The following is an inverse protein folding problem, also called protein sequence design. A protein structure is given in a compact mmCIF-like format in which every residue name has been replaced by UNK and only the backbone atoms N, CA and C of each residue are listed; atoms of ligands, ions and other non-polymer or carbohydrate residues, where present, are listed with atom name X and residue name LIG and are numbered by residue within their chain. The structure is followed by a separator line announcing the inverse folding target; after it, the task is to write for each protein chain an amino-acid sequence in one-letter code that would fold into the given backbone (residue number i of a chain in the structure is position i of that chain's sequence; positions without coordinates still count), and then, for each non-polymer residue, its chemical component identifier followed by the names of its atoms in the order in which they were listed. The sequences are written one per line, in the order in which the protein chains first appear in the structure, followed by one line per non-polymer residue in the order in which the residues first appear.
data_IF_391930894727
#
_entry.id   IF_391930894727
#
_cell.length_a   1.000
_cell.length_b   1.000
_cell.length_c   1.000
_cell.angle_alpha   90.00
_cell.angle_beta   90.00
_cell.angle_gamma   90.00
#
_symmetry.space_group_name_H-M   'P 1'
#
loop_
_entity.id
_entity.type
_entity.pdbx_description
1 polymer ?
#
# COMPACT_ATOMS: atom_id res chain seq x y z
N UNK A 1 10.58 86.72 84.01
CA UNK A 1 9.49 86.85 84.66
C UNK A 1 8.55 86.02 84.03
N UNK A 2 8.03 85.16 84.76
CA UNK A 2 6.37 84.30 84.14
C UNK A 2 6.94 83.19 83.03
N UNK A 3 6.91 82.18 83.37
CA UNK A 3 6.20 80.85 83.42
C UNK A 3 5.32 80.52 82.84
N UNK A 4 5.29 79.34 82.04
CA UNK A 4 4.22 78.28 82.31
C UNK A 4 4.13 77.03 81.21
N UNK A 5 4.48 76.14 81.77
CA UNK A 5 4.12 75.03 81.56
C UNK A 5 3.53 74.48 80.20
N UNK A 6 4.23 73.41 79.98
CA UNK A 6 3.98 72.48 79.64
C UNK A 6 3.25 70.57 79.68
N UNK A 7 1.97 70.38 78.94
CA UNK A 7 1.28 69.34 79.09
C UNK A 7 1.93 68.11 77.96
N UNK A 8 2.37 67.08 78.27
CA UNK A 8 2.27 66.21 76.90
C UNK A 8 1.48 65.32 76.42
N UNK A 9 1.37 65.09 75.06
CA UNK A 9 0.54 64.37 74.81
C UNK A 9 1.22 63.14 74.01
N UNK A 10 0.25 61.88 75.03
CA UNK A 10 1.14 60.42 74.42
C UNK A 10 0.17 60.67 73.03
N UNK A 11 0.91 60.02 72.09
CA UNK A 11 -0.28 59.82 71.18
C UNK A 11 0.68 57.71 71.00
N UNK A 12 0.43 57.14 71.06
CA UNK A 12 0.94 55.30 70.16
C UNK A 12 -0.37 54.95 70.17
N UNK A 13 -0.99 54.61 69.35
CA UNK A 13 -1.81 53.79 68.42
C UNK A 13 -1.48 53.15 67.14
N UNK A 14 -1.10 52.19 67.91
CA UNK A 14 -0.50 51.10 66.67
C UNK A 14 -1.72 50.28 65.92
N UNK A 15 -2.24 50.52 64.96
CA UNK A 15 -3.48 49.91 64.01
C UNK A 15 -2.45 48.57 63.21
N UNK A 16 -2.76 47.19 64.50
CA UNK A 16 -2.18 46.60 63.92
C UNK A 16 -3.46 46.06 63.23
N UNK A 17 -3.32 45.26 61.32
CA UNK A 17 -4.07 45.57 60.33
C UNK A 17 -4.49 43.46 61.44
N UNK A 18 -6.08 43.43 61.23
CA UNK A 18 -6.81 41.71 61.76
C UNK A 18 -6.60 41.33 60.84
N UNK A 19 -6.73 40.03 61.32
CA UNK A 19 -6.38 38.42 60.51
C UNK A 19 -7.50 38.25 59.71
N UNK A 20 -8.26 39.28 59.75
CA UNK A 20 -9.53 39.14 58.32
C UNK A 20 -8.93 39.78 57.50
N UNK A 21 -8.19 40.58 57.29
CA UNK A 21 -7.98 41.18 56.48
C UNK A 21 -6.98 40.65 55.45
N UNK A 22 -6.30 39.48 56.16
CA UNK A 22 -4.80 38.92 55.42
C UNK A 22 -5.11 37.71 54.86
N UNK A 23 -6.33 37.03 55.30
CA UNK A 23 -7.56 36.27 54.68
C UNK A 23 -7.76 36.71 53.49
N UNK A 24 -8.73 37.98 53.20
CA UNK A 24 -9.03 38.25 51.85
C UNK A 24 -8.05 38.22 50.31
N UNK A 25 -7.08 39.14 51.10
CA UNK A 25 -6.09 39.51 50.31
C UNK A 25 -5.39 38.03 50.07
N UNK A 26 -5.52 37.06 50.30
CA UNK A 26 -4.75 35.84 50.03
C UNK A 26 -5.64 34.89 49.15
N UNK A 27 -6.70 34.96 49.68
CA UNK A 27 -7.80 34.49 48.61
C UNK A 27 -8.51 35.69 47.62
N UNK A 28 -8.24 36.54 46.89
CA UNK A 28 -8.50 36.87 46.02
C UNK A 28 -6.78 36.89 44.57
N UNK A 29 -5.91 36.81 45.48
CA UNK A 29 -4.63 36.01 44.57
C UNK A 29 -4.94 34.47 44.24
N UNK A 30 -5.69 33.82 45.01
CA UNK A 30 -5.47 32.42 44.55
C UNK A 30 -6.98 32.80 42.93
N UNK A 31 -7.91 33.19 43.22
CA UNK A 31 -8.88 33.26 42.21
C UNK A 31 -8.23 34.17 40.67
N UNK A 32 -7.23 34.54 40.58
CA UNK A 32 -6.47 35.51 39.65
C UNK A 32 -5.35 33.97 38.88
N UNK A 33 -5.40 33.04 39.07
CA UNK A 33 -4.63 31.84 38.10
C UNK A 33 -5.06 32.15 37.30
N UNK A 34 -4.66 32.19 35.49
CA UNK A 34 -5.30 32.01 34.60
C UNK A 34 -5.27 30.76 34.44
N UNK A 35 -6.98 30.20 34.68
CA UNK A 35 -7.37 28.64 34.21
C UNK A 35 -5.95 28.19 33.15
N UNK A 36 -4.79 27.33 33.15
CA UNK A 36 -4.41 26.92 31.89
C UNK A 36 -5.08 26.12 31.35
N UNK A 37 -6.32 26.41 30.42
CA UNK A 37 -6.93 25.74 29.32
C UNK A 37 -5.92 25.03 29.24
N UNK A 38 -6.01 23.44 29.35
CA UNK A 38 -5.12 22.85 28.40
C UNK A 38 -6.13 22.70 27.09
N UNK A 39 -5.42 23.32 26.52
CA UNK A 39 -5.39 22.99 24.35
C UNK A 39 -5.60 21.66 24.11
N UNK A 40 -6.20 21.12 24.25
CA UNK A 40 -6.31 19.68 23.85
C UNK A 40 -5.96 19.77 22.48
N UNK A 41 -4.84 19.36 22.02
CA UNK A 41 -4.15 19.32 20.69
C UNK A 41 -5.51 18.63 20.12
N UNK A 42 -5.76 19.24 18.76
CA UNK A 42 -7.05 19.00 18.40
C UNK A 42 -6.43 17.40 17.26
N UNK A 43 -7.87 16.69 18.03
CA UNK A 43 -8.10 15.63 17.64
C UNK A 43 -7.95 15.17 16.44
N UNK A 44 -6.80 14.22 15.93
CA UNK A 44 -6.23 13.99 14.38
C UNK A 44 -7.48 12.54 14.14
N UNK A 45 -7.85 12.86 12.47
CA UNK A 45 -7.94 13.87 11.90
C UNK A 45 -8.97 15.05 12.15
N UNK A 46 -8.59 16.39 12.11
CA UNK A 46 -9.75 17.47 12.17
C UNK A 46 -9.34 18.40 10.69
N UNK A 47 -8.91 18.28 9.52
CA UNK A 47 -9.16 18.71 8.38
C UNK A 47 -9.19 17.18 7.31
N UNK A 48 -9.60 17.28 5.83
CA UNK A 48 -9.44 16.31 5.13
C UNK A 48 -8.24 15.65 4.72
N UNK A 49 -8.05 14.51 4.35
CA UNK A 49 -7.41 13.48 4.27
C UNK A 49 -7.30 13.36 2.41
N UNK A 50 -5.68 13.43 2.75
CA UNK A 50 -5.99 12.84 0.82
C UNK A 50 -5.21 11.64 0.54
N UNK A 51 -5.83 11.08 -0.14
CA UNK A 51 -4.97 9.77 -0.57
C UNK A 51 -4.43 10.00 -2.60
N UNK A 52 -3.32 10.18 -2.41
CA UNK A 52 -2.55 10.03 -3.93
C UNK A 52 -2.19 8.60 -4.44
N UNK A 53 -2.95 8.83 -5.79
CA UNK A 53 -3.03 7.53 -6.41
C UNK A 53 -1.88 7.93 -7.69
N UNK A 54 -0.78 7.23 -7.88
CA UNK A 54 0.02 7.20 -8.88
C UNK A 54 -0.27 6.75 -10.40
N UNK A 55 -1.32 6.42 -10.49
CA UNK A 55 -1.78 6.05 -11.64
C UNK A 55 -2.84 6.86 -11.92
N UNK A 56 -3.61 6.77 -13.73
CA UNK A 56 -4.61 7.68 -14.01
C UNK A 56 -5.88 7.15 -13.44
N UNK A 57 -6.96 8.01 -13.05
CA UNK A 57 -8.60 7.15 -12.77
C UNK A 57 -8.96 6.56 -13.43
N UNK A 58 -9.66 5.65 -13.02
CA UNK A 58 -10.00 4.70 -13.40
C UNK A 58 -9.66 2.70 -13.82
N UNK A 59 -8.08 3.19 -13.28
CA UNK A 59 -7.54 1.62 -13.04
C UNK A 59 -7.65 1.40 -12.06
N UNK A 60 -7.15 -0.20 -11.90
CA UNK A 60 -7.40 -0.57 -10.42
C UNK A 60 -6.91 -0.10 -9.05
N UNK A 61 -5.94 0.16 -9.11
CA UNK A 61 -5.29 1.16 -7.68
C UNK A 61 -5.95 2.39 -7.59
N UNK A 62 -6.66 3.16 -8.73
CA UNK A 62 -7.92 4.12 -8.36
C UNK A 62 -9.24 4.11 -7.55
N UNK A 63 -9.23 2.72 -8.18
CA UNK A 63 -10.88 2.11 -7.95
C UNK A 63 -10.90 1.65 -6.64
N UNK A 64 -9.49 1.14 -5.87
CA UNK A 64 -9.14 0.40 -4.64
C UNK A 64 -9.25 1.85 -3.90
N UNK A 65 -8.59 2.85 -4.42
CA UNK A 65 -8.09 4.08 -3.39
C UNK A 65 -9.78 4.87 -2.85
N UNK A 66 -10.65 4.67 -4.38
CA UNK A 66 -12.00 5.30 -3.93
C UNK A 66 -13.14 4.18 -3.33
N UNK A 67 -12.78 3.65 -3.64
CA UNK A 67 -13.67 2.28 -2.62
C UNK A 67 -13.34 2.13 -1.16
N UNK A 68 -12.10 2.44 -0.71
CA UNK A 68 -11.21 2.66 0.23
C UNK A 68 -11.52 4.49 1.31
N UNK A 69 -11.42 5.24 0.29
CA UNK A 69 -11.88 6.45 0.70
C UNK A 69 -13.41 6.94 1.41
N UNK A 70 -14.32 6.29 0.49
CA UNK A 70 -15.57 6.18 1.11
C UNK A 70 -15.94 5.52 2.13
N UNK A 71 -14.93 4.64 2.82
CA UNK A 71 -15.33 4.07 3.57
C UNK A 71 -14.36 4.63 5.24
N UNK A 72 -13.09 4.75 4.83
CA UNK A 72 -12.28 5.82 5.43
C UNK A 72 -12.78 7.16 5.75
N UNK A 73 -13.94 7.68 5.42
CA UNK A 73 -13.91 9.26 5.72
C UNK A 73 -15.47 8.28 6.61
N UNK A 74 -15.97 7.75 6.41
CA UNK A 74 -17.15 7.17 7.83
C UNK A 74 -16.35 7.00 8.92
N UNK A 75 -15.14 5.95 8.79
CA UNK A 75 -14.42 5.59 9.93
C UNK A 75 -13.62 6.74 10.84
N UNK A 76 -13.08 7.40 9.65
CA UNK A 76 -12.52 8.31 10.27
C UNK A 76 -12.91 9.81 10.53
N UNK A 77 -14.05 10.26 10.15
CA UNK A 77 -15.17 11.12 10.37
C UNK A 77 -14.97 12.52 10.14
N UNK A 78 -13.65 12.40 8.85
CA UNK A 78 -13.26 13.50 7.69
C UNK A 78 -13.17 13.02 6.56
N UNK A 79 -13.35 14.36 5.57
CA UNK A 79 -13.33 13.33 4.07
C UNK A 79 -12.02 12.87 3.61
N UNK A 80 -12.37 12.09 2.98
CA UNK A 80 -11.17 11.07 1.99
C UNK A 80 -11.28 11.54 0.96
N UNK A 81 -9.87 12.64 0.29
CA UNK A 81 -9.94 12.81 -0.86
C UNK A 81 -8.84 11.60 -1.72
N UNK A 82 -9.49 11.41 -3.28
CA UNK A 82 -8.42 11.26 -3.99
C UNK A 82 -7.52 11.71 -4.85
N UNK A 83 -6.42 11.78 -4.79
CA UNK A 83 -5.88 12.71 -6.20
C UNK A 83 -5.24 12.46 -7.48
N UNK A 84 -5.31 11.55 -8.63
CA UNK A 84 -4.30 10.87 -9.32
C UNK A 84 -3.16 11.82 -9.54
N UNK A 85 -1.92 11.48 -9.58
CA UNK A 85 -0.43 11.80 -10.05
C UNK A 85 0.08 11.36 -10.74
N UNK A 86 -0.15 11.18 -12.14
CA UNK A 86 0.17 10.43 -13.04
C UNK A 86 2.11 10.97 -13.72
N UNK A 87 2.95 9.59 -13.79
CA UNK A 87 3.76 10.03 -14.61
C UNK A 87 4.80 9.27 -14.31
N UNK A 88 6.30 9.38 -14.73
CA UNK A 88 7.54 8.17 -14.59
C UNK A 88 7.15 6.91 -14.19
N UNK A 89 6.13 6.30 -14.76
CA UNK A 89 6.04 4.73 -13.95
C UNK A 89 5.17 4.90 -12.60
N UNK A 90 4.99 6.02 -12.13
CA UNK A 90 3.96 5.89 -10.78
C UNK A 90 5.50 6.68 -9.96
N UNK A 91 6.35 7.07 -10.43
CA UNK A 91 7.40 8.09 -9.28
C UNK A 91 6.99 8.94 -8.69
N UNK A 92 6.29 10.07 -9.76
CA UNK A 92 6.44 11.72 -9.13
C UNK A 92 4.87 11.33 -8.54
N UNK A 93 3.98 10.66 -8.39
CA UNK A 93 3.43 10.30 -7.13
C UNK A 93 4.04 10.04 -5.70
N UNK A 94 4.59 9.27 -6.05
CA UNK A 94 5.76 8.50 -4.59
C UNK A 94 6.56 9.48 -4.49
N UNK A 95 7.28 9.97 -5.12
CA UNK A 95 8.11 11.88 -5.02
C UNK A 95 7.61 12.51 -4.10
N UNK A 96 6.14 13.04 -4.54
CA UNK A 96 5.65 14.10 -4.30
C UNK A 96 4.75 14.12 -2.82
N UNK A 97 4.95 12.80 -2.30
CA UNK A 97 4.21 11.94 -0.88
C UNK A 97 5.04 11.61 -0.26
N UNK A 98 6.61 11.57 -0.77
CA UNK A 98 7.90 10.95 0.20
C UNK A 98 8.44 12.61 0.46
N UNK A 99 7.92 13.76 -0.23
CA UNK A 99 8.14 15.33 0.65
C UNK A 99 7.30 16.24 1.27
N UNK A 100 6.19 15.26 1.29
CA UNK A 100 4.96 15.70 1.97
C UNK A 100 5.15 15.92 3.42
N UNK A 101 4.69 16.57 4.29
CA UNK A 101 4.63 16.96 5.77
C UNK A 101 4.31 15.34 6.16
N UNK A 102 4.44 15.14 7.49
CA UNK A 102 4.61 14.00 8.39
C UNK A 102 3.60 13.49 9.24
N UNK A 103 2.25 14.90 8.47
CA UNK A 103 1.42 15.07 9.31
C UNK A 103 0.07 14.14 9.45
N UNK A 104 -0.08 13.16 8.46
CA UNK A 104 -1.29 11.91 7.85
C UNK A 104 -2.30 12.66 7.10
N UNK A 105 -2.28 13.69 6.90
CA UNK A 105 -2.77 14.42 6.17
C UNK A 105 -3.18 13.83 4.46
N UNK A 106 -1.55 13.72 4.11
CA UNK A 106 -1.07 12.95 2.61
C UNK A 106 -0.26 12.01 2.89
N UNK A 107 -1.61 10.91 2.43
CA UNK A 107 -0.94 9.37 2.12
C UNK A 107 -0.97 8.96 0.70
N UNK A 108 0.27 8.04 -0.08
CA UNK A 108 0.24 7.41 -1.05
C UNK A 108 -0.79 6.48 -0.74
N UNK A 109 -1.93 5.92 -2.20
CA UNK A 109 -2.11 4.30 -2.21
C UNK A 109 -0.75 3.91 -3.16
N UNK A 110 -0.24 3.28 -2.32
CA UNK A 110 1.28 2.32 -2.85
C UNK A 110 0.70 1.21 -3.51
N UNK A 111 1.55 1.56 -4.58
CA UNK A 111 0.96 0.11 -5.74
C UNK A 111 2.81 -0.72 -6.06
N UNK A 112 2.31 -1.80 -5.35
CA UNK A 112 4.05 -2.70 -6.00
C UNK A 112 4.91 -2.56 -6.98
N UNK A 113 4.39 -2.38 -8.13
CA UNK A 113 5.09 -1.50 -9.06
C UNK A 113 6.37 -0.31 -8.90
N UNK A 114 5.67 0.63 -8.11
CA UNK A 114 6.00 1.63 -7.98
C UNK A 114 7.00 0.89 -6.99
N UNK A 115 6.79 0.73 -6.15
CA UNK A 115 7.59 0.67 -4.43
C UNK A 115 8.50 -0.45 -4.63
N UNK A 116 8.39 -1.44 -5.65
CA UNK A 116 9.25 -2.32 -5.88
C UNK A 116 9.74 -2.84 -6.94
N UNK A 117 8.81 -2.47 -8.53
CA UNK A 117 9.91 -2.90 -9.67
C UNK A 117 10.86 -2.09 -10.07
N UNK A 118 10.00 -0.52 -10.03
CA UNK A 118 10.43 0.53 -10.55
C UNK A 118 12.15 0.94 -9.83
N UNK A 119 12.17 1.27 -8.92
CA UNK A 119 13.57 1.19 -8.09
C UNK A 119 14.52 0.07 -8.56
N UNK A 120 13.94 -1.27 -8.72
CA UNK A 120 15.04 -2.46 -9.28
C UNK A 120 15.41 -1.69 -10.74
N UNK A 121 14.67 -1.10 -11.59
CA UNK A 121 14.92 -1.38 -12.65
C UNK A 121 15.58 0.17 -13.44
N UNK A 122 15.22 1.01 -12.68
CA UNK A 122 15.57 2.70 -12.59
C UNK A 122 15.84 3.27 -11.56
N UNK A 123 16.82 4.61 -11.78
CA UNK A 123 16.92 5.19 -10.62
C UNK A 123 15.75 6.15 -10.18
N UNK A 124 15.30 5.70 -9.17
CA UNK A 124 14.36 6.60 -8.60
C UNK A 124 14.36 7.91 -7.47
N UNK A 125 13.70 9.13 -7.62
CA UNK A 125 13.81 10.07 -6.21
C UNK A 125 13.68 9.95 -4.99
N UNK A 126 13.05 8.61 -4.92
CA UNK A 126 12.34 8.55 -3.67
C UNK A 126 13.42 6.67 -3.06
N UNK A 127 13.22 6.73 -1.79
CA UNK A 127 13.71 5.30 -1.55
C UNK A 127 12.00 4.71 -0.52
N UNK A 128 11.61 3.67 -1.37
CA UNK A 128 10.73 2.68 -0.72
C UNK A 128 10.72 2.78 1.15
N UNK A 129 11.82 2.18 1.23
CA UNK A 129 11.66 2.04 2.34
C UNK A 129 12.42 3.13 3.81
N UNK A 130 13.17 4.00 3.13
CA UNK A 130 13.29 5.20 4.22
C UNK A 130 12.15 6.02 3.84
N UNK A 131 11.99 6.34 2.94
CA UNK A 131 10.89 8.09 2.90
C UNK A 131 9.51 7.37 2.84
N UNK A 132 9.03 6.46 3.45
CA UNK A 132 7.97 5.68 3.75
C UNK A 132 7.67 5.35 5.40
N UNK A 133 6.67 5.41 5.67
CA UNK A 133 5.81 4.63 6.82
C UNK A 133 4.97 4.11 6.35
N UNK A 134 5.26 2.42 6.31
CA UNK A 134 4.06 1.36 5.68
C UNK A 134 2.54 1.57 7.01
N UNK A 135 1.44 1.58 6.51
CA UNK A 135 0.12 1.69 7.36
C UNK A 135 -0.60 0.10 7.47
N UNK A 136 -1.08 0.07 5.51
CA UNK A 136 -2.08 -1.24 6.05
C UNK A 136 -1.86 -1.88 4.11
N UNK A 137 -1.51 -2.72 3.65
CA UNK A 137 -1.78 -3.87 2.52
C UNK A 137 -3.17 -3.54 2.55
N UNK A 138 -3.93 -3.28 1.62
CA UNK A 138 -5.70 -2.98 1.60
C UNK A 138 -5.49 -4.42 0.43
N UNK A 139 -4.80 -5.12 -0.35
CA UNK A 139 -5.22 -6.33 -0.96
C UNK A 139 -4.53 -6.05 -2.30
N UNK A 140 -4.15 -7.45 -2.61
CA UNK A 140 -3.46 -7.56 -3.66
C UNK A 140 -4.40 -8.58 -4.94
N UNK A 141 -3.42 -8.87 -5.75
CA UNK A 141 -4.27 -8.86 -7.23
C UNK A 141 -3.02 -10.25 -7.68
N UNK A 142 -3.03 -11.19 -7.86
CA UNK A 142 -2.52 -12.36 -7.73
C UNK A 142 -2.29 -12.56 -9.34
N UNK A 143 -1.20 -13.27 -10.05
CA UNK A 143 -1.10 -13.68 -11.52
C UNK A 143 -1.81 -14.95 -11.47
N UNK A 144 -2.12 -15.76 -12.83
CA UNK A 144 -2.79 -16.93 -12.96
C UNK A 144 -1.74 -17.16 -14.25
N UNK A 145 -1.16 -18.37 -14.19
CA UNK A 145 -0.39 -18.77 -15.43
C UNK A 145 -1.18 -19.34 -16.18
N UNK A 146 -1.72 -18.87 -17.28
CA UNK A 146 -2.59 -19.61 -18.42
C UNK A 146 -1.60 -20.25 -19.49
N UNK A 147 -1.85 -21.33 -19.83
CA UNK A 147 -1.57 -22.14 -21.00
C UNK A 147 -2.29 -22.39 -22.10
N UNK A 148 -2.22 -22.31 -23.46
CA UNK A 148 -2.97 -22.87 -24.24
C UNK A 148 -3.12 -24.28 -24.81
N UNK A 149 -4.21 -24.68 -25.13
CA UNK A 149 -5.32 -25.92 -25.06
C UNK A 149 -4.01 -26.63 -26.07
N UNK A 150 -3.20 -26.69 -26.61
CA UNK A 150 -2.23 -27.23 -27.73
C UNK A 150 -0.81 -27.89 -27.04
N UNK A 151 -1.11 -26.88 -25.87
CA UNK A 151 0.22 -27.62 -24.57
C UNK A 151 -0.10 -28.66 -23.70
N UNK A 152 0.13 -29.59 -23.74
CA UNK A 152 0.00 -31.09 -23.18
C UNK A 152 0.51 -30.80 -21.79
N UNK A 153 -0.03 -30.05 -21.01
CA UNK A 153 0.28 -29.78 -19.28
C UNK A 153 -0.46 -29.71 -18.98
N UNK A 154 -1.13 -30.08 -18.15
CA UNK A 154 -2.18 -29.84 -16.79
C UNK A 154 -1.72 -29.67 -15.55
N UNK A 155 -0.70 -29.21 -15.26
CA UNK A 155 0.21 -28.05 -13.98
C UNK A 155 1.44 -27.84 -14.49
N UNK A 156 2.29 -27.40 -13.17
CA UNK A 156 3.09 -26.56 -13.22
C UNK A 156 4.55 -27.61 -13.83
N UNK A 157 4.67 -28.83 -13.09
CA UNK A 157 5.32 -29.35 -13.09
C UNK A 157 5.82 -29.81 -14.56
N UNK A 158 4.48 -30.76 -15.36
CA UNK A 158 4.50 -31.52 -16.26
C UNK A 158 4.68 -30.05 -17.50
N UNK A 159 3.76 -28.83 -17.61
CA UNK A 159 5.30 -27.89 -18.52
C UNK A 159 6.48 -27.72 -18.04
N UNK A 160 6.93 -27.52 -17.27
CA UNK A 160 8.33 -27.48 -16.71
C UNK A 160 8.87 -29.36 -17.84
N UNK A 161 8.45 -30.28 -17.47
CA UNK A 161 8.67 -31.52 -18.06
C UNK A 161 8.89 -31.29 -19.83
N UNK A 162 7.50 -30.91 -19.91
CA UNK A 162 7.27 -30.89 -21.56
C UNK A 162 8.67 -29.38 -22.18
N UNK A 163 8.72 -28.49 -21.53
CA UNK A 163 9.77 -27.34 -21.94
C UNK A 163 11.12 -27.47 -21.69
N UNK A 164 11.62 -28.61 -20.55
CA UNK A 164 12.55 -29.00 -21.03
C UNK A 164 13.45 -30.58 -22.01
N UNK A 165 11.84 -30.74 -22.41
CA UNK A 165 12.36 -31.48 -23.51
C UNK A 165 12.38 -31.05 -24.62
N UNK A 166 11.82 -29.50 -24.85
CA UNK A 166 11.51 -29.20 -26.10
C UNK A 166 12.00 -27.55 -26.07
N UNK A 167 13.63 -27.29 -25.61
CA UNK A 167 14.12 -25.90 -25.44
C UNK A 167 13.44 -25.24 -26.64
N UNK A 168 13.36 -24.07 -26.33
CA UNK A 168 13.27 -22.99 -27.61
C UNK A 168 12.01 -22.82 -28.67
N UNK A 169 11.19 -23.96 -28.54
CA UNK A 169 10.05 -24.54 -28.99
C UNK A 169 8.61 -24.07 -28.48
N UNK A 170 8.83 -23.37 -27.26
CA UNK A 170 7.44 -22.33 -26.69
C UNK A 170 7.50 -21.19 -26.11
N UNK A 171 6.71 -19.99 -26.56
CA UNK A 171 6.88 -18.74 -26.36
C UNK A 171 6.00 -18.76 -25.15
N UNK A 172 6.43 -17.42 -24.22
CA UNK A 172 5.33 -16.74 -23.58
C UNK A 172 5.25 -15.02 -23.70
N UNK A 173 3.93 -15.01 -23.80
CA UNK A 173 3.27 -13.44 -23.58
C UNK A 173 3.49 -12.51 -22.73
N UNK A 174 4.08 -11.28 -22.96
CA UNK A 174 3.41 -10.25 -21.93
C UNK A 174 2.90 -9.05 -22.31
N UNK A 175 2.64 -8.25 -21.43
CA UNK A 175 1.77 -6.63 -21.87
C UNK A 175 2.66 -5.39 -21.75
N UNK A 176 4.27 -5.91 -22.37
CA UNK A 176 5.33 -5.10 -22.45
C UNK A 176 6.00 -5.85 -21.30
N UNK A 177 7.90 -5.10 -21.92
CA UNK A 177 9.02 -5.39 -21.32
C UNK A 177 9.07 -4.73 -20.00
N UNK A 178 9.13 -5.17 -19.52
CA UNK A 178 9.04 -4.52 -17.60
C UNK A 178 7.94 -4.64 -16.70
N UNK A 179 6.73 -5.24 -17.85
CA UNK A 179 5.69 -5.24 -17.03
C UNK A 179 5.26 -6.57 -15.67
N UNK A 180 4.37 -6.79 -14.38
CA UNK A 180 4.34 -7.60 -14.11
C UNK A 180 4.58 -9.16 -14.41
N UNK A 181 3.77 -8.96 -15.54
CA UNK A 181 3.67 -10.74 -16.69
C UNK A 181 5.10 -10.74 -17.62
N UNK A 182 5.80 -9.67 -17.75
CA UNK A 182 7.10 -10.43 -18.44
C UNK A 182 8.08 -10.86 -17.23
N UNK A 183 7.83 -9.72 -16.41
CA UNK A 183 8.86 -10.10 -14.93
C UNK A 183 8.41 -11.25 -14.12
N UNK A 184 7.45 -11.55 -13.91
CA UNK A 184 6.74 -13.21 -13.49
C UNK A 184 6.97 -14.22 -14.41
N UNK A 185 6.77 -14.04 -15.71
CA UNK A 185 7.40 -15.19 -16.61
C UNK A 185 8.43 -15.75 -16.48
N UNK A 186 8.95 -14.54 -16.75
CA UNK A 186 11.06 -14.36 -16.79
C UNK A 186 11.58 -14.84 -15.49
N UNK A 187 11.07 -14.42 -14.52
CA UNK A 187 11.49 -15.35 -12.84
C UNK A 187 10.76 -16.93 -13.06
N UNK A 188 10.00 -17.08 -13.77
CA UNK A 188 9.26 -18.72 -13.60
C UNK A 188 10.34 -19.07 -14.17
N UNK A 189 10.74 -19.11 -15.83
CA UNK A 189 11.60 -19.36 -16.74
C UNK A 189 12.68 -19.59 -16.18
N UNK A 190 13.39 -18.59 -15.31
CA UNK A 190 15.09 -18.63 -14.88
C UNK A 190 14.83 -20.15 -14.09
N UNK A 191 13.69 -19.67 -12.69
CA UNK A 191 14.15 -20.66 -11.54
C UNK A 191 13.68 -22.06 -12.08
N UNK A 192 12.54 -22.38 -13.29
CA UNK A 192 12.32 -23.42 -13.63
C UNK A 192 13.96 -24.42 -14.39
N UNK A 193 14.39 -23.19 -15.04
CA UNK A 193 15.89 -23.72 -15.89
C UNK A 193 15.43 -24.29 -17.22
N UNK A 194 14.66 -23.91 -17.90
CA UNK A 194 13.73 -23.90 -18.98
C UNK A 194 14.05 -22.66 -20.25
N UNK A 195 14.16 -23.15 -21.71
CA UNK A 195 13.84 -22.24 -22.31
C UNK A 195 12.77 -22.07 -23.04
N UNK A 196 12.07 -20.87 -23.01
CA UNK A 196 11.44 -20.09 -23.28
C UNK A 196 11.46 -18.82 -24.35
N UNK A 197 11.10 -18.44 -25.32
CA UNK A 197 11.27 -16.78 -25.86
C UNK A 197 10.49 -16.19 -25.39
N UNK A 198 10.35 -14.78 -25.13
CA UNK A 198 9.42 -13.93 -24.56
C UNK A 198 9.07 -13.02 -25.97
N UNK A 199 7.77 -12.78 -25.94
CA UNK A 199 6.61 -12.18 -27.04
C UNK A 199 6.20 -11.02 -26.15
N UNK A 200 6.60 -9.88 -26.58
CA UNK A 200 6.13 -8.77 -26.07
C UNK A 200 4.81 -7.75 -26.64
N UNK A 201 4.01 -7.65 -25.82
CA UNK A 201 2.70 -7.27 -26.65
C UNK A 201 2.14 -5.75 -25.66
N UNK A 202 1.52 -5.03 -26.20
CA UNK A 202 1.30 -3.09 -25.92
C UNK A 202 0.12 -3.32 -25.12
N UNK A 203 0.40 -4.47 -23.95
CA UNK A 203 -0.42 -4.61 -23.14
C UNK A 203 -1.56 -5.86 -22.73
N UNK A 204 -2.03 -6.30 -21.99
CA UNK A 204 -2.74 -7.85 -21.71
C UNK A 204 -3.63 -8.34 -22.94
N UNK A 205 -4.43 -7.44 -22.98
CA UNK A 205 -5.17 -7.72 -24.29
C UNK A 205 -4.88 -8.73 -25.42
N UNK A 206 -4.03 -7.90 -26.09
CA UNK A 206 -3.30 -8.46 -27.47
C UNK A 206 -2.49 -9.72 -26.95
N UNK A 207 -1.99 -9.82 -26.04
CA UNK A 207 -1.18 -10.88 -25.16
C UNK A 207 -2.19 -12.57 -25.28
N UNK A 208 -3.26 -11.90 -24.22
CA UNK A 208 -4.42 -13.21 -24.19
C UNK A 208 -5.02 -13.59 -25.48
N UNK A 209 -5.06 -12.63 -26.84
CA UNK A 209 -5.46 -12.70 -27.78
C UNK A 209 -4.95 -13.84 -28.83
N UNK A 210 -3.58 -13.54 -28.74
CA UNK A 210 -2.16 -14.08 -29.26
C UNK A 210 -2.43 -15.95 -28.33
N UNK A 211 -2.99 -15.99 -27.25
CA UNK A 211 -2.56 -16.90 -26.24
C UNK A 211 -3.89 -17.91 -26.69
N UNK A 212 -5.05 -17.14 -26.67
CA UNK A 212 -6.09 -18.12 -27.31
C UNK A 212 -6.23 -18.76 -28.91
N UNK A 213 -5.55 -17.83 -29.69
CA UNK A 213 -4.80 -18.13 -31.04
C UNK A 213 -3.65 -19.51 -31.32
N UNK A 214 -2.98 -19.83 -29.69
CA UNK A 214 -2.44 -20.83 -30.06
C UNK A 214 -0.96 -20.13 -30.46
N UNK A 215 -0.96 -18.66 -30.55
CA UNK A 215 0.50 -17.81 -31.80
C UNK A 215 1.81 -18.06 -30.70
N UNK A 216 1.38 -18.24 -28.91
CA UNK A 216 1.89 -18.02 -27.85
C UNK A 216 1.48 -18.91 -26.82
N UNK A 217 2.55 -19.54 -25.94
CA UNK A 217 2.05 -21.07 -25.13
C UNK A 217 1.69 -20.60 -23.82
N UNK A 218 2.13 -19.29 -23.19
CA UNK A 218 1.92 -19.28 -22.06
C UNK A 218 1.74 -17.67 -21.94
N UNK A 219 1.12 -17.27 -20.58
CA UNK A 219 0.86 -15.95 -20.51
C UNK A 219 0.39 -16.16 -18.78
N UNK A 220 1.12 -15.12 -18.21
CA UNK A 220 0.95 -14.23 -16.39
C UNK A 220 0.17 -13.66 -16.66
N UNK A 221 -1.02 -14.01 -16.62
CA UNK A 221 -2.06 -12.61 -16.42
C UNK A 221 -3.05 -12.20 -15.35
N UNK A 222 -3.31 -11.23 -15.04
CA UNK A 222 -4.97 -11.15 -13.95
C UNK A 222 -6.00 -11.73 -14.27
N UNK A 223 -6.39 -12.50 -12.91
CA UNK A 223 -7.49 -13.19 -13.32
C UNK A 223 -8.65 -12.53 -14.21
N UNK A 224 -9.02 -11.35 -14.12
CA UNK A 224 -9.92 -10.48 -15.31
C UNK A 224 -9.64 -10.75 -16.73
N UNK A 225 -8.40 -10.74 -16.98
CA UNK A 225 -8.25 -11.09 -17.55
C UNK A 225 -7.92 -12.60 -18.90
N UNK A 226 -7.97 -14.12 -18.04
CA UNK A 226 -7.66 -14.97 -18.57
C UNK A 226 -9.33 -15.75 -17.87
N UNK A 227 -9.97 -15.66 -16.67
CA UNK A 227 -11.07 -16.67 -16.25
C UNK A 227 -11.89 -16.30 -17.13
N UNK A 228 -12.68 -15.36 -17.91
CA UNK A 228 -13.76 -14.78 -18.84
C UNK A 228 -13.57 -16.09 -19.47
N UNK A 229 -12.28 -16.19 -20.44
CA UNK A 229 -11.62 -17.37 -21.37
C UNK A 229 -12.08 -18.72 -21.04
N UNK A 230 -12.30 -19.04 -19.88
CA UNK A 230 -11.97 -20.35 -19.53
C UNK A 230 -13.06 -21.69 -20.44
N UNK A 231 -14.39 -20.69 -20.16
CA UNK A 231 -15.97 -21.79 -21.20
C UNK A 231 -15.50 -21.64 -22.35
N UNK A 232 -14.46 -21.18 -23.33
CA UNK A 232 -14.12 -21.47 -24.52
C UNK A 232 -13.08 -22.55 -24.76
N UNK A 233 -12.54 -23.35 -23.31
CA UNK A 233 -11.71 -24.26 -23.16
C UNK A 233 -10.53 -24.39 -24.43
N UNK A 234 -10.08 -23.02 -24.77
CA UNK A 234 -9.18 -22.79 -25.50
C UNK A 234 -7.30 -22.28 -24.66
N UNK A 235 -8.01 -22.51 -23.03
CA UNK A 235 -6.80 -22.35 -22.21
C UNK A 235 -6.99 -22.83 -21.11
N UNK A 236 -6.01 -23.39 -20.61
CA UNK A 236 -5.95 -24.09 -18.91
C UNK A 236 -5.50 -23.23 -18.00
N UNK A 237 -5.88 -22.96 -17.04
CA UNK A 237 -5.24 -21.96 -15.73
C UNK A 237 -4.25 -23.42 -15.07
N UNK A 238 -2.67 -23.36 -14.74
CA UNK A 238 -2.70 -24.12 -13.92
C UNK A 238 -1.80 -23.85 -13.01
N UNK A 239 -1.26 -22.66 -12.35
CA UNK A 239 -0.73 -21.94 -11.49
C UNK A 239 -1.03 -20.92 -11.06
N UNK A 240 -1.05 -20.13 -9.36
CA UNK A 240 -1.29 -18.89 -9.54
C UNK A 240 0.20 -19.05 -8.31
N UNK A 241 0.54 -17.36 -8.95
CA UNK A 241 1.56 -17.09 -8.42
C UNK A 241 1.58 -15.95 -6.86
N UNK A 242 0.40 -16.50 -6.03
CA UNK A 242 0.54 -16.41 -4.57
C UNK A 242 1.15 -17.02 -3.71
N UNK A 243 1.66 -16.83 -2.70
CA UNK A 243 1.66 -17.56 -1.44
C UNK A 243 0.49 -19.22 -1.02
N UNK A 244 -0.64 -18.09 -1.41
CA UNK A 244 -2.01 -19.12 -1.05
C UNK A 244 -2.80 -19.48 -2.14
N UNK A 245 -3.35 -20.37 -2.59
CA UNK A 245 -4.61 -20.52 -3.61
C UNK A 245 -5.28 -19.53 -3.76
N UNK A 246 -6.04 -18.99 -4.85
CA UNK A 246 -7.02 -17.73 -4.69
C UNK A 246 -8.14 -18.04 -4.08
N UNK A 247 -8.96 -17.56 -3.70
CA UNK A 247 -10.23 -18.05 -3.30
C UNK A 247 -11.28 -18.19 -4.53
N UNK A 248 -10.70 -17.33 -6.06
CA UNK A 248 -11.41 -17.61 -6.90
C UNK A 248 -11.29 -18.72 -7.53
N UNK A 249 -10.06 -19.28 -7.69
CA UNK A 249 -9.80 -20.73 -8.29
C UNK A 249 -8.83 -21.47 -7.14
N UNK A 250 -9.65 -22.31 -5.90
CA UNK A 250 -9.24 -22.93 -5.21
C UNK A 250 -8.66 -24.08 -5.49
N UNK A 251 -8.87 -24.86 -6.64
CA UNK A 251 -8.46 -25.42 -7.70
C UNK A 251 -7.38 -25.61 -8.39
N UNK A 252 -7.04 -24.38 -8.43
CA UNK A 252 -5.05 -24.14 -9.03
C UNK A 252 -4.42 -24.23 -7.86
N UNK A 253 -3.25 -25.19 -7.90
CA UNK A 253 -1.93 -25.01 -6.68
C UNK A 253 -1.41 -23.63 -7.47
N UNK A 254 -0.71 -23.18 -6.29
CA UNK A 254 0.40 -22.15 -6.60
C UNK A 254 1.61 -22.29 -7.29
N UNK A 255 2.30 -22.02 -7.47
CA UNK A 255 3.61 -22.30 -8.47
C UNK A 255 4.75 -22.29 -7.33
N UNK A 256 4.65 -22.29 -5.88
CA UNK A 256 5.29 -22.30 -4.69
C UNK A 256 4.89 -24.06 -4.41
N UNK A 257 3.51 -24.47 -4.55
CA UNK A 257 3.18 -25.46 -3.92
C UNK A 257 3.72 -26.93 -5.25
N UNK A 258 3.92 -26.06 -6.23
CA UNK A 258 4.12 -26.80 -7.49
C UNK A 258 5.91 -27.34 -7.98
N UNK A 259 6.68 -27.20 -6.60
CA UNK A 259 7.87 -27.04 -6.55
C UNK A 259 9.02 -26.28 -7.00
N UNK A 260 8.72 -24.44 -6.60
CA UNK A 260 9.33 -23.62 -6.89
C UNK A 260 9.04 -22.77 -5.54
N UNK A 261 9.37 -23.11 -4.33
CA UNK A 261 9.44 -22.87 -3.01
C UNK A 261 9.83 -21.39 -2.73
N UNK A 262 8.71 -20.33 -2.38
CA UNK A 262 9.11 -18.80 -2.21
C UNK A 262 9.15 -18.33 -3.50
N UNK A 263 8.01 -19.22 -4.52
CA UNK A 263 7.71 -18.53 -5.70
C UNK A 263 6.62 -16.99 -5.16
N UNK A 264 6.85 -16.06 -5.36
CA UNK A 264 5.61 -15.20 -5.50
C UNK A 264 5.68 -13.72 -6.14
N UNK A 265 4.84 -13.70 -7.03
CA UNK A 265 4.59 -12.94 -8.18
C UNK A 265 3.42 -11.64 -8.46
N UNK A 266 2.98 -11.25 -6.90
CA UNK A 266 1.71 -10.52 -7.10
C UNK A 266 1.95 -9.17 -6.82
N UNK A 267 1.26 -8.55 -7.26
CA UNK A 267 0.57 -7.31 -7.07
C UNK A 267 -0.45 -6.65 -5.88
N UNK A 268 0.21 -5.74 -5.26
CA UNK A 268 -0.74 -4.98 -4.46
C UNK A 268 -1.12 -3.94 -4.24
N UNK A 269 -1.68 -3.15 -3.18
CA UNK A 269 -2.41 -1.58 -2.96
C UNK A 269 -2.39 -1.69 -1.64
N UNK A 270 -1.51 -0.39 -0.99
CA UNK A 270 -1.46 -0.20 0.36
C UNK A 270 -1.67 1.14 0.54
N UNK A 271 -1.51 1.49 2.28
CA UNK A 271 -1.67 2.82 2.22
C UNK A 271 -0.30 3.03 2.71
N UNK A 272 0.57 4.05 2.37
CA UNK A 272 1.65 4.44 2.88
C UNK A 272 1.77 6.36 3.55
N UNK A 273 2.33 6.48 4.23
CA UNK A 273 2.24 7.52 4.96
C UNK A 273 4.11 8.46 4.68
N UNK A 274 4.23 9.83 4.28
CA UNK A 274 5.81 9.81 4.41
C UNK A 274 6.66 9.79 5.79
N UNK A 275 7.94 9.13 5.98
CA UNK A 275 8.65 9.11 6.92
C UNK A 275 8.48 9.90 8.03
N UNK A 276 8.22 9.89 9.10
CA UNK A 276 8.50 10.66 10.46
C UNK A 276 6.70 11.12 11.03
N UNK A 277 5.64 10.67 10.00
CA UNK A 277 4.30 10.21 10.39
C UNK A 277 4.16 9.73 11.81
N UNK A 278 3.56 10.25 12.71
CA UNK A 278 3.57 9.76 14.44
C UNK A 278 2.76 8.38 13.91
N UNK A 279 3.20 7.63 15.12
CA UNK A 279 3.15 6.19 15.26
C UNK A 279 1.37 6.05 15.75
N UNK A 280 0.77 7.19 16.38
CA UNK A 280 -0.68 6.52 16.97
C UNK A 280 -1.40 7.14 15.24
N UNK A 281 -0.72 8.46 14.11
CA UNK A 281 -1.84 8.21 13.08
C UNK A 281 -1.25 7.14 12.83
N UNK A 282 -0.66 6.67 12.21
CA UNK A 282 -0.09 5.38 11.41
C UNK A 282 -1.47 4.42 11.72
N UNK A 283 -1.45 4.02 13.03
CA UNK A 283 -2.12 2.90 13.49
C UNK A 283 -3.69 3.47 13.66
N UNK A 284 -4.07 4.68 13.93
CA UNK A 284 -5.35 5.06 13.23
C UNK A 284 -5.97 4.86 12.27
N UNK A 285 -4.89 5.25 11.14
CA UNK A 285 -5.24 4.46 9.92
C UNK A 285 -5.40 3.48 9.46
N UNK A 286 -4.63 2.35 10.07
CA UNK A 286 -4.23 1.31 10.02
C UNK A 286 -5.78 0.55 10.61
N UNK A 287 -6.44 1.08 11.73
CA UNK A 287 -7.08 0.30 12.12
C UNK A 287 -8.56 0.64 11.44
N UNK A 288 -8.80 1.95 10.95
CA UNK A 288 -9.85 2.46 10.04
C UNK A 288 -9.90 1.53 8.78
N UNK A 289 -8.41 1.12 8.10
CA UNK A 289 -8.46 0.15 7.14
C UNK A 289 -9.06 -1.00 7.31
N UNK A 290 -8.79 -1.78 8.40
CA UNK A 290 -9.05 -2.89 8.82
C UNK A 290 -10.72 -3.12 9.27
N UNK A 291 -11.02 -1.59 9.64
CA UNK A 291 -12.38 -1.79 9.99
C UNK A 291 -13.23 -1.89 8.69
N UNK A 292 -12.73 -0.90 7.72
CA UNK A 292 -13.62 -0.73 6.34
C UNK A 292 -13.25 -2.23 5.71
N UNK A 293 -12.23 -2.43 5.81
CA UNK A 293 -12.31 -3.98 4.97
C UNK A 293 -13.26 -5.49 5.57
N UNK A 294 -13.49 -5.36 6.86
CA UNK A 294 -14.18 -5.98 7.55
C UNK A 294 -15.74 -5.86 7.11
N UNK A 295 -16.08 -4.63 6.59
CA UNK A 295 -17.65 -3.99 6.66
C UNK A 295 -18.52 -4.98 5.61
N UNK A 296 -19.48 -4.73 5.75
CA UNK A 296 -20.31 -6.01 4.74
C UNK A 296 -20.33 -5.74 3.76
N UNK A 297 -20.49 -6.40 2.48
CA UNK A 297 -19.74 -6.35 1.00
C UNK A 297 -19.07 -5.89 0.32
N UNK A 298 -17.53 -5.57 1.51
CA UNK A 298 -16.31 -5.08 1.11
C UNK A 298 -15.61 -5.78 0.69
N UNK A 299 -15.45 -7.10 0.79
CA UNK A 299 -14.94 -8.07 0.19
C UNK A 299 -15.21 -8.38 -1.41
N UNK A 300 -16.92 -8.62 -1.42
CA UNK A 300 -17.32 -8.92 -2.74
C UNK A 300 -16.73 -7.67 -3.68
N UNK A 301 -16.95 -6.78 -3.19
CA UNK A 301 -16.88 -5.47 -3.81
C UNK A 301 -15.33 -4.85 -4.40
N UNK A 302 -14.38 -5.41 -3.92
CA UNK A 302 -13.17 -5.46 -4.41
C UNK A 302 -12.84 -7.06 -5.14
N UNK A 303 -12.95 -7.82 -4.87
CA UNK A 303 -13.11 -8.88 -5.53
C UNK A 303 -13.71 -9.13 -7.01
N UNK A 304 -14.68 -8.36 -7.18
CA UNK A 304 -15.13 -7.41 -8.54
C UNK A 304 -14.46 -7.21 -9.36
N UNK A 305 -13.28 -5.96 -8.59
CA UNK A 305 -12.32 -6.15 -9.58
C UNK A 305 -10.73 -6.39 -9.74
N UNK A 306 -11.18 -7.65 -9.31
CA UNK A 306 -9.91 -8.56 -8.93
C UNK A 306 -8.79 -8.64 -7.75
N UNK A 307 -9.33 -7.93 -6.87
CA UNK A 307 -8.05 -7.98 -5.81
C UNK A 307 -9.19 -8.81 -4.38
N UNK A 308 -8.10 -9.45 -3.81
CA UNK A 308 -8.07 -10.41 -2.53
C UNK A 308 -7.77 -8.85 -1.34
N UNK A 309 -8.77 -9.09 -0.83
CA UNK A 309 -8.74 -8.08 0.77
C UNK A 309 -7.54 -8.53 1.42
N UNK A 310 -7.00 -8.18 2.34
CA UNK A 310 -5.78 -8.58 2.76
C UNK A 310 -5.91 -7.76 4.51
N UNK A 311 -6.38 -6.89 4.84
CA UNK A 311 -6.15 -5.61 5.94
C UNK A 311 -4.84 -6.07 6.88
N UNK A 312 -3.85 -5.58 6.35
CA UNK A 312 -2.27 -5.58 6.90
C UNK A 312 -2.12 -5.07 8.19
N UNK A 313 -1.44 -5.98 9.13
CA UNK A 313 -0.90 -4.21 10.26
C UNK A 313 0.65 -3.78 9.18
N UNK A 314 0.74 -2.58 10.01
CA UNK A 314 2.28 -1.65 9.21
C UNK A 314 3.26 -2.68 9.22
N UNK A 315 3.54 -3.63 10.28
CA UNK A 315 4.91 -4.36 10.11
C UNK A 315 4.76 -5.45 8.82
N UNK A 316 3.61 -6.28 8.59
CA UNK A 316 3.39 -7.16 7.59
C UNK A 316 3.40 -6.38 6.24
N UNK A 317 2.70 -5.19 6.00
CA UNK A 317 3.23 -4.45 4.54
C UNK A 317 4.87 -4.15 4.66
N UNK A 318 5.55 -3.61 5.69
CA UNK A 318 7.21 -3.18 5.42
C UNK A 318 7.80 -4.71 5.29
N UNK A 319 7.53 -5.81 5.93
CA UNK A 319 7.99 -7.20 5.35
C UNK A 319 7.45 -7.61 4.35
N UNK A 320 6.22 -7.24 3.58
CA UNK A 320 5.71 -7.73 2.22
C UNK A 320 6.68 -6.68 1.45
N UNK A 321 6.71 -5.32 2.08
CA UNK A 321 7.86 -4.79 0.79
C UNK A 321 9.31 -4.92 0.66
N UNK A 322 9.92 -5.26 1.65
CA UNK A 322 11.43 -6.23 1.98
C UNK A 322 11.55 -7.17 0.88
N UNK A 323 10.44 -8.21 0.99
CA UNK A 323 10.56 -9.58 0.11
C UNK A 323 10.13 -9.59 -1.01
N UNK A 324 9.28 -8.66 -1.32
CA UNK A 324 9.11 -7.82 -3.13
C UNK A 324 10.10 -6.87 -3.52
N UNK A 325 10.68 -6.27 -2.71
CA UNK A 325 11.93 -5.68 -3.62
C UNK A 325 12.90 -6.63 -3.95
N UNK A 326 13.28 -7.66 -3.15
CA UNK A 326 13.82 -8.84 -3.33
C UNK A 326 13.70 -9.53 -4.72
N UNK A 327 12.38 -10.12 -4.43
CA UNK A 327 11.91 -10.85 -6.17
C UNK A 327 11.85 -10.37 -6.64
N UNK A 328 11.27 -8.94 -6.92
CA UNK A 328 11.72 -8.21 -8.08
C UNK A 328 12.76 -7.71 -8.42
N UNK A 329 13.30 -7.57 -7.84
CA UNK A 329 14.82 -7.26 -8.25
C UNK A 329 15.65 -8.63 -8.96
N UNK A 330 15.41 -9.66 -8.14
CA UNK A 330 15.55 -11.50 -9.11
C UNK A 330 14.56 -11.59 -10.48
N UNK A 331 13.57 -11.01 -10.50
CA UNK A 331 12.57 -11.16 -11.65
C UNK A 331 13.24 -10.15 -12.95
N UNK A 332 13.57 -9.12 -12.01
CA UNK A 332 14.54 -7.82 -13.67
C UNK A 332 16.01 -8.48 -13.93
N UNK A 333 16.41 -8.85 -13.12
CA UNK A 333 18.23 -9.74 -13.83
C UNK A 333 17.33 -10.56 -14.47
N UNK A 334 16.63 -11.63 -14.10
CA UNK A 334 15.91 -12.88 -15.07
C UNK A 334 15.75 -12.17 -16.69
N UNK A 335 14.69 -11.27 -16.39
CA UNK A 335 14.31 -10.65 -17.74
C UNK A 335 15.33 -9.64 -18.47
N UNK A 336 16.78 -9.79 -17.85
CA UNK A 336 17.69 -9.02 -18.83
C UNK A 336 17.69 -7.85 -18.63
N UNK A 337 17.05 -7.44 -18.00
CA UNK A 337 16.79 -5.57 -18.07
C UNK A 337 17.40 -4.90 -17.84
N UNK A 338 18.21 -4.20 -18.39
CA UNK A 338 19.25 -2.87 -17.64
C UNK A 338 18.95 -1.98 -16.83
N UNK A 339 19.49 -1.26 -16.07
CA UNK A 339 18.95 -0.01 -15.08
C UNK A 339 19.17 0.89 -16.08
N UNK A 340 18.42 1.56 -16.22
CA UNK A 340 18.49 3.18 -16.66
C UNK A 340 19.11 4.03 -16.09
#
# INVERSE_FOLDING_TARGET
MKFLNTQGVRASDQFAPSPWRRAGLLAALLACLPGVALSQAPTWPSKPIKIVVPFAPGGNTDSIARIMAERLTQNLGQSVLVENKVGAGGGIAAEFVAKAAPDGYTLLMAAMPVMAILPAINKTSYDPVRDFVPISNVGSNPFVMGVHKSVPANNVQELVALVRKNPGKYNYASGGSGSVSHLSAALFVNRAQIDMTHVSYKGGAPAVTDLLAGNVQMYFGNFSELVPHLAGGNIRLIGVSSDKRSSQLPQVATIAESGFPGFRTVTWNGLMAPAGTPAAVVQRVADAVKEALAAEGMAARLQQIGVDPIGSTPRELADTLRADMAIWSEAAKAAKLKME
#
